data_IF_330187317358
#
_entry.id   IF_330187317358
#
_cell.length_a   1.000
_cell.length_b   1.000
_cell.length_c   1.000
_cell.angle_alpha   90.00
_cell.angle_beta   90.00
_cell.angle_gamma   90.00
#
_symmetry.space_group_name_H-M   'P 1'
#
loop_
_entity.id
_entity.type
_entity.pdbx_description
1 polymer ?
#
# COMPACT_ATOMS: atom_id res chain seq x y z
N UNK A 1 -0.62 -0.95 2.18
CA UNK A 1 -0.14 -1.47 3.42
C UNK A 1 -0.75 -2.51 3.81
N UNK A 2 -2.15 -2.60 3.68
CA UNK A 2 -3.32 -3.56 3.92
C UNK A 2 -3.43 -3.77 5.66
N UNK A 3 -3.03 -2.81 6.39
CA UNK A 3 -3.19 -2.59 7.51
C UNK A 3 -4.42 -2.10 7.85
N UNK A 4 -5.41 -3.02 8.76
CA UNK A 4 -6.76 -2.67 9.33
C UNK A 4 -6.79 -1.38 10.00
N UNK A 5 -7.37 -0.76 9.07
CA UNK A 5 -8.10 0.57 9.00
C UNK A 5 -9.29 0.08 10.05
N UNK A 6 -9.84 1.16 11.48
CA UNK A 6 -10.58 0.29 12.27
C UNK A 6 -11.78 1.96 11.98
N UNK A 7 -12.73 1.54 11.41
CA UNK A 7 -13.72 2.68 11.34
C UNK A 7 -13.95 4.06 12.57
N UNK A 8 -13.68 3.38 13.34
CA UNK A 8 -13.76 4.22 14.87
C UNK A 8 -12.34 4.82 15.76
N UNK A 9 -11.69 4.05 14.91
CA UNK A 9 -10.58 4.80 15.78
C UNK A 9 -9.48 6.01 15.25
N UNK A 10 -10.13 7.12 15.22
CA UNK A 10 -9.40 7.95 14.21
C UNK A 10 -7.94 8.22 14.68
N UNK A 11 -7.08 7.85 15.54
CA UNK A 11 -5.95 8.20 16.05
C UNK A 11 -5.41 6.89 14.78
N UNK A 12 -5.67 5.92 14.34
CA UNK A 12 -5.19 4.81 13.65
C UNK A 12 -5.62 5.09 11.65
N UNK A 13 -6.61 5.81 11.80
CA UNK A 13 -6.56 6.43 10.39
C UNK A 13 -6.97 7.51 10.13
N UNK A 14 -6.80 7.99 8.66
CA UNK A 14 -6.72 9.61 8.23
C UNK A 14 -7.38 9.80 6.88
N UNK A 15 -8.57 10.61 6.41
CA UNK A 15 -8.19 11.02 5.09
C UNK A 15 -7.19 11.64 4.43
N UNK A 16 -6.67 11.00 3.41
CA UNK A 16 -5.36 11.75 1.90
C UNK A 16 -6.33 11.53 0.88
N UNK A 17 -5.83 13.06 0.53
CA UNK A 17 -6.38 13.20 -0.71
C UNK A 17 -4.73 12.61 -1.78
N UNK A 18 -5.37 12.12 -2.78
CA UNK A 18 -4.38 11.72 -3.59
C UNK A 18 -3.74 13.11 -4.78
N UNK A 19 -4.50 13.64 -5.20
CA UNK A 19 -4.12 15.10 -5.77
C UNK A 19 -4.42 15.87 -4.95
N UNK A 20 -3.78 17.30 -4.82
CA UNK A 20 -3.17 18.29 -3.88
C UNK A 20 -4.39 19.05 -3.93
N UNK A 21 -5.52 18.87 -2.86
CA UNK A 21 -6.56 20.10 -2.28
C UNK A 21 -6.60 21.18 -3.05
N UNK A 22 -5.52 21.68 -2.76
CA UNK A 22 -5.10 23.42 -2.93
C UNK A 22 -4.52 23.57 -4.25
N UNK A 23 -4.58 22.75 -5.34
CA UNK A 23 -5.10 22.76 -6.62
C UNK A 23 -6.25 23.10 -7.68
N UNK A 24 -6.27 24.50 -7.85
CA UNK A 24 -7.30 25.36 -8.69
C UNK A 24 -7.20 25.21 -9.90
N UNK A 25 -6.00 24.84 -10.63
CA UNK A 25 -5.57 24.89 -11.78
C UNK A 25 -6.68 23.89 -13.32
N UNK A 26 -7.43 23.18 -12.79
CA UNK A 26 -8.40 22.37 -13.23
C UNK A 26 -10.03 22.99 -13.22
N UNK A 27 -10.38 23.71 -12.47
CA UNK A 27 -11.44 24.18 -11.99
C UNK A 27 -12.63 22.95 -10.98
N UNK A 28 -11.92 22.06 -10.75
CA UNK A 28 -12.33 20.85 -9.83
C UNK A 28 -11.67 21.23 -8.48
N UNK A 29 -13.15 20.97 -7.51
CA UNK A 29 -12.51 20.79 -6.25
C UNK A 29 -12.02 19.64 -5.50
N UNK A 30 -11.58 19.66 -5.77
CA UNK A 30 -10.00 18.32 -5.44
C UNK A 30 -10.53 17.81 -3.88
N UNK A 31 -10.36 18.88 -2.69
CA UNK A 31 -10.93 18.66 -1.72
C UNK A 31 -12.44 18.61 -1.41
N UNK A 32 -13.22 18.26 -2.32
CA UNK A 32 -14.44 17.50 -2.27
C UNK A 32 -14.52 16.40 -2.76
N UNK A 33 -14.01 16.28 -3.91
CA UNK A 33 -13.82 15.48 -4.80
C UNK A 33 -13.92 14.11 -3.89
N UNK A 34 -14.73 12.80 -4.11
CA UNK A 34 -14.69 11.45 -3.31
C UNK A 34 -13.92 10.42 -4.39
N UNK A 35 -13.87 10.59 -5.28
CA UNK A 35 -12.82 10.31 -6.53
C UNK A 35 -11.15 10.83 -6.28
N UNK A 36 -10.91 11.41 -5.37
CA UNK A 36 -9.82 11.74 -5.04
C UNK A 36 -9.57 11.73 -3.59
N UNK A 37 -10.09 10.96 -2.38
CA UNK A 37 -10.18 10.75 -0.97
C UNK A 37 -10.24 9.51 -0.61
N UNK A 38 -8.86 8.81 -0.11
CA UNK A 38 -8.16 7.85 0.43
C UNK A 38 -8.37 7.94 2.04
N UNK A 39 -9.16 6.76 2.13
CA UNK A 39 -8.61 6.42 4.30
C UNK A 39 -7.23 5.56 3.85
N UNK A 40 -6.44 5.70 4.93
CA UNK A 40 -5.13 5.98 5.25
C UNK A 40 -4.28 5.71 6.58
N UNK A 41 -3.96 4.04 6.45
CA UNK A 41 -2.97 4.71 7.99
C UNK A 41 -2.37 5.21 8.20
N UNK A 42 -2.18 5.72 9.41
CA UNK A 42 -1.03 6.54 10.21
C UNK A 42 0.14 6.78 9.71
N UNK A 43 0.40 5.21 8.84
CA UNK A 43 2.00 5.45 8.16
C UNK A 43 3.16 5.19 8.96
N UNK A 44 2.87 4.75 10.36
CA UNK A 44 3.93 4.85 11.36
C UNK A 44 4.39 5.96 12.08
N UNK A 45 3.36 7.17 12.13
CA UNK A 45 3.40 8.58 12.57
C UNK A 45 3.22 8.71 14.02
N UNK A 46 2.27 6.90 14.32
CA UNK A 46 1.40 7.05 15.42
C UNK A 46 2.01 6.96 16.94
N UNK A 47 2.40 7.83 17.99
CA UNK A 47 3.34 7.95 19.10
C UNK A 47 2.70 7.27 20.13
N UNK A 48 1.47 6.33 20.15
CA UNK A 48 0.65 6.23 21.22
C UNK A 48 -0.08 4.75 20.98
N UNK A 49 0.82 4.09 20.02
CA UNK A 49 0.54 2.39 19.52
C UNK A 49 1.14 1.17 20.32
N UNK A 50 0.33 1.11 21.67
CA UNK A 50 0.29 0.55 22.85
C UNK A 50 0.66 -1.07 21.66
N UNK A 51 1.01 -1.15 20.78
CA UNK A 51 1.15 -2.72 20.11
C UNK A 51 2.43 -2.90 20.52
N UNK A 52 2.31 -4.06 20.16
CA UNK A 52 4.43 -5.00 20.32
C UNK A 52 5.62 -4.70 19.09
N UNK A 53 4.82 -4.06 18.08
CA UNK A 53 5.14 -3.57 16.95
C UNK A 53 5.07 -2.26 16.71
N UNK A 54 5.09 -1.47 17.60
CA UNK A 54 4.63 0.28 17.41
C UNK A 54 6.00 0.69 17.94
N UNK A 55 6.79 0.42 16.79
CA UNK A 55 8.47 1.32 16.51
C UNK A 55 8.05 2.49 16.84
N UNK A 56 8.84 3.18 17.87
CA UNK A 56 8.67 4.50 17.85
C UNK A 56 8.92 5.38 16.40
N UNK A 57 8.09 6.63 16.00
CA UNK A 57 8.08 6.84 13.99
C UNK A 57 9.60 7.06 14.31
N UNK A 58 10.24 6.43 13.83
CA UNK A 58 11.48 6.24 13.06
C UNK A 58 11.79 6.99 11.65
N UNK A 59 12.00 8.22 10.90
CA UNK A 59 12.27 8.54 9.60
C UNK A 59 12.31 6.74 8.93
N UNK A 60 13.12 5.96 8.79
CA UNK A 60 12.93 4.58 8.02
C UNK A 60 11.77 4.07 8.04
N UNK A 61 10.63 4.14 9.04
CA UNK A 61 9.49 3.48 9.34
C UNK A 61 8.41 4.02 9.40
N UNK A 62 8.64 5.35 8.23
CA UNK A 62 7.38 6.18 7.72
C UNK A 62 6.96 5.37 6.50
N UNK A 63 5.52 5.43 6.24
CA UNK A 63 5.31 4.68 4.90
C UNK A 63 3.94 5.35 4.51
N UNK A 64 3.38 4.77 3.52
CA UNK A 64 2.49 5.51 2.83
C UNK A 64 2.34 6.79 2.72
N UNK A 65 1.25 7.45 3.14
CA UNK A 65 0.65 8.87 2.99
C UNK A 65 1.78 9.47 3.67
N UNK A 66 2.30 9.42 5.21
CA UNK A 66 3.62 10.36 5.71
C UNK A 66 4.84 9.95 4.85
N UNK A 67 5.11 8.99 4.55
CA UNK A 67 6.38 8.86 3.21
C UNK A 67 6.40 9.47 1.90
N UNK A 68 5.36 9.40 2.00
CA UNK A 68 4.78 10.39 0.73
C UNK A 68 5.36 11.97 0.45
N UNK A 69 4.23 12.64 1.40
CA UNK A 69 4.35 13.58 2.10
C UNK A 69 5.69 14.25 2.19
N UNK A 70 7.22 13.29 3.14
CA UNK A 70 8.32 13.59 3.26
C UNK A 70 8.72 13.81 2.27
N UNK A 71 8.64 13.01 1.28
CA UNK A 71 9.39 13.20 -0.70
C UNK A 71 8.82 14.06 -0.96
N UNK A 72 7.38 14.81 -0.98
CA UNK A 72 7.34 16.22 -1.74
C UNK A 72 7.78 17.33 -1.10
N UNK A 73 7.66 17.30 0.41
CA UNK A 73 8.69 18.25 1.19
C UNK A 73 10.34 18.74 0.70
N UNK A 74 10.67 17.28 0.44
CA UNK A 74 11.89 17.08 0.01
C UNK A 74 12.36 17.21 -1.53
N UNK A 75 11.36 18.03 -2.30
CA UNK A 75 11.16 17.70 -3.93
C UNK A 75 11.79 16.62 -4.58
N UNK A 76 11.47 15.42 -3.84
CA UNK A 76 11.98 14.16 -4.63
C UNK A 76 10.83 13.68 -5.40
N UNK A 77 9.47 14.27 -4.94
CA UNK A 77 8.33 13.57 -5.38
C UNK A 77 7.58 15.10 -5.72
N UNK A 78 7.08 15.01 -7.10
CA UNK A 78 6.21 16.64 -7.02
C UNK A 78 5.14 16.21 -6.61
N UNK A 79 4.10 17.61 -5.80
CA UNK A 79 2.92 17.08 -5.36
C UNK A 79 1.93 17.16 -5.78
N UNK A 80 1.51 17.09 -7.05
CA UNK A 80 1.04 16.56 -8.19
C UNK A 80 1.44 14.95 -8.40
N UNK A 81 1.15 13.97 -7.71
CA UNK A 81 1.18 12.45 -7.87
C UNK A 81 1.08 11.70 -9.09
N UNK A 82 -0.04 12.50 -10.01
CA UNK A 82 -0.35 11.32 -11.02
C UNK A 82 0.77 10.76 -11.86
N UNK A 83 0.69 9.90 -12.31
CA UNK A 83 1.86 9.21 -13.09
C UNK A 83 3.31 9.00 -12.50
N UNK A 84 3.63 9.72 -11.57
CA UNK A 84 4.15 9.21 -10.35
C UNK A 84 4.75 8.68 -9.61
N UNK A 85 3.25 8.26 -8.68
CA UNK A 85 2.77 7.13 -8.16
C UNK A 85 1.36 6.27 -8.54
N UNK A 86 1.01 5.14 -8.82
CA UNK A 86 0.14 4.35 -8.86
C UNK A 86 -1.20 4.84 -8.24
N UNK A 87 -2.13 5.35 -8.53
CA UNK A 87 -3.04 5.75 -7.74
C UNK A 87 -4.10 4.82 -7.21
N UNK A 88 -4.37 4.13 -5.38
CA UNK A 88 -4.65 3.05 -5.03
C UNK A 88 -6.16 2.88 -5.77
N UNK A 89 -7.06 3.77 -5.91
CA UNK A 89 -8.38 3.79 -6.92
C UNK A 89 -8.49 3.16 -7.93
N UNK A 90 -7.61 3.14 -8.64
CA UNK A 90 -7.15 2.07 -9.84
C UNK A 90 -6.49 1.50 -10.35
N UNK A 91 -6.24 0.35 -9.07
CA UNK A 91 -5.67 -0.73 -9.22
C UNK A 91 -6.79 -1.55 -9.13
N UNK A 92 -6.40 -2.69 -10.68
CA UNK A 92 -6.99 -3.53 -10.23
C UNK A 92 -6.43 -4.61 -9.05
N UNK A 93 -7.70 -5.58 -8.72
CA UNK A 93 -7.26 -6.92 -7.39
C UNK A 93 -6.73 -7.77 -7.96
N UNK A 94 -7.08 -7.84 -9.21
CA UNK A 94 -6.38 -9.46 -10.08
C UNK A 94 -6.68 -8.83 -11.59
N UNK A 95 -5.54 -9.54 -12.37
CA UNK A 95 -4.13 -10.00 -11.68
C UNK A 95 -3.17 -8.76 -10.87
N UNK A 96 -2.44 -8.91 -10.00
CA UNK A 96 -1.83 -8.21 -9.25
C UNK A 96 -0.50 -7.50 -9.31
N UNK A 97 -0.32 -6.21 -9.62
CA UNK A 97 1.35 -5.99 -10.25
C UNK A 97 1.99 -5.93 -9.30
N UNK A 98 2.13 -6.32 -7.65
CA UNK A 98 2.60 -6.85 -7.20
C UNK A 98 3.55 -8.32 -6.66
N UNK A 99 3.99 -8.55 -6.37
CA UNK A 99 4.59 -10.01 -5.75
C UNK A 99 4.73 -9.71 -4.50
N UNK A 100 4.85 -10.58 -3.46
CA UNK A 100 5.55 -10.56 -2.15
C UNK A 100 6.51 -11.43 -2.46
N UNK A 101 7.68 -11.24 -1.87
CA UNK A 101 9.20 -12.11 -1.14
C UNK A 101 8.47 -12.49 0.13
N UNK A 102 7.99 -14.03 -0.11
CA UNK A 102 7.73 -14.74 1.18
C UNK A 102 9.12 -15.20 2.16
N UNK A 103 10.10 -14.69 1.94
CA UNK A 103 11.46 -14.80 2.77
C UNK A 103 11.67 -13.18 3.69
N UNK A 104 11.43 -12.26 2.70
CA UNK A 104 11.91 -10.56 3.20
C UNK A 104 10.58 -10.05 3.95
N UNK A 105 9.10 -10.54 3.15
CA UNK A 105 7.97 -9.62 3.38
C UNK A 105 8.39 -8.40 2.27
N UNK A 106 9.27 -8.37 1.16
CA UNK A 106 9.37 -7.00 0.50
C UNK A 106 8.12 -7.55 -0.76
N UNK A 107 7.55 -6.16 -1.19
CA UNK A 107 6.84 -6.00 -2.42
C UNK A 107 7.88 -5.71 -3.64
N UNK A 108 7.86 -6.28 -4.70
CA UNK A 108 8.21 -6.40 -5.74
C UNK A 108 7.10 -6.03 -6.97
N UNK A 109 7.80 -5.38 -8.10
CA UNK A 109 6.76 -5.49 -9.65
C UNK A 109 6.62 -6.82 -9.77
N UNK A 110 5.57 -7.38 -10.41
CA UNK A 110 5.22 -8.33 -11.20
C UNK A 110 5.60 -8.28 -12.48
N UNK A 111 6.66 -8.81 -12.76
CA UNK A 111 7.05 -8.37 -14.58
C UNK A 111 6.02 -9.21 -15.28
N UNK A 112 5.91 -9.97 -15.15
CA UNK A 112 4.40 -10.90 -15.94
C UNK A 112 3.52 -10.11 -16.29
N UNK A 113 2.92 -9.52 -15.13
CA UNK A 113 1.54 -9.03 -14.75
C UNK A 113 2.07 -7.29 -15.84
N UNK A 114 2.98 -6.43 -15.08
CA UNK A 114 3.31 -5.13 -15.83
C UNK A 114 3.42 -5.35 -17.25
N UNK A 115 4.18 -6.10 -17.42
CA UNK A 115 4.16 -6.37 -19.26
C UNK A 115 2.91 -6.49 -19.78
N UNK A 116 1.90 -7.01 -19.53
CA UNK A 116 0.59 -7.86 -19.93
C UNK A 116 0.04 -6.16 -19.50
N UNK A 117 0.14 -5.57 -18.41
CA UNK A 117 -0.94 -4.54 -17.80
C UNK A 117 -0.90 -3.37 -19.47
N UNK A 118 -2.31 -2.94 -19.70
CA UNK A 118 -2.52 -1.73 -20.50
C UNK A 118 -1.36 -0.58 -19.73
N UNK A 119 -1.13 0.51 -20.94
CA UNK A 119 -0.03 1.67 -20.17
C UNK A 119 -1.39 2.30 -19.41
N UNK A 120 -0.94 2.86 -18.50
CA UNK A 120 -0.88 3.65 -16.82
C UNK A 120 -1.06 4.81 -17.63
N UNK A 121 -2.43 5.39 -17.29
CA UNK A 121 -2.73 6.85 -17.78
C UNK A 121 -1.62 7.78 -17.22
N UNK A 122 -1.01 8.74 -17.99
CA UNK A 122 -0.24 10.13 -17.22
C UNK A 122 1.45 8.88 -17.06
N UNK A 123 1.65 8.13 -17.25
CA UNK A 123 2.62 7.31 -16.52
C UNK A 123 3.89 8.33 -16.81
N UNK A 124 4.60 8.77 -15.87
CA UNK A 124 6.10 9.67 -15.75
C UNK A 124 7.22 8.45 -16.09
N UNK A 125 7.21 7.34 -16.17
CA UNK A 125 7.74 6.17 -16.18
C UNK A 125 7.97 5.55 -17.50
N UNK A 126 9.34 5.05 -17.81
CA UNK A 126 8.89 3.60 -18.89
C UNK A 126 8.22 2.76 -19.13
N UNK A 127 7.75 2.20 -18.08
CA UNK A 127 6.82 1.58 -18.32
C UNK A 127 6.00 1.01 -16.85
N UNK A 128 5.05 0.31 -16.52
CA UNK A 128 4.33 -0.14 -15.37
C UNK A 128 5.16 -0.76 -14.31
N UNK A 129 6.18 -1.81 -14.35
CA UNK A 129 7.49 -1.87 -13.94
C UNK A 129 8.22 -1.09 -12.84
N UNK A 130 8.53 0.19 -14.00
CA UNK A 130 8.59 0.76 -13.10
C UNK A 130 8.53 2.03 -12.15
N UNK A 131 6.90 2.41 -12.44
CA UNK A 131 6.16 2.66 -11.87
C UNK A 131 6.16 2.21 -10.69
N UNK A 132 5.21 1.05 -10.69
CA UNK A 132 5.74 0.06 -9.50
C UNK A 132 6.63 0.07 -8.49
N UNK A 133 7.84 0.16 -9.08
CA UNK A 133 8.96 0.19 -8.14
C UNK A 133 9.11 1.46 -7.92
N UNK A 134 9.13 2.61 -8.35
CA UNK A 134 8.42 3.90 -7.90
C UNK A 134 7.56 4.11 -6.48
N UNK A 135 6.40 3.70 -6.82
CA UNK A 135 5.30 3.20 -5.69
C UNK A 135 5.55 3.12 -4.30
N UNK A 136 6.26 1.84 -4.94
CA UNK A 136 7.16 0.89 -3.62
C UNK A 136 8.20 2.14 -2.97
N UNK A 137 9.15 2.82 -3.35
CA UNK A 137 9.82 3.25 -2.70
C UNK A 137 9.00 4.54 -2.56
N UNK A 138 8.47 5.78 -3.09
CA UNK A 138 7.83 6.86 -2.70
C UNK A 138 6.80 6.97 -1.50
N UNK A 139 6.11 5.63 -1.46
CA UNK A 139 5.38 5.14 0.05
C UNK A 139 6.06 4.27 0.63
N UNK A 140 7.75 4.17 0.85
CA UNK A 140 8.21 3.33 1.72
C UNK A 140 7.72 1.89 1.83
N UNK A 141 6.72 1.11 0.86
CA UNK A 141 6.43 -0.16 1.43
C UNK A 141 6.63 -1.02 1.67
N UNK A 142 8.49 -1.06 1.60
CA UNK A 142 9.50 -2.06 1.84
C UNK A 142 10.11 -1.92 3.65
N UNK A 143 9.68 -0.61 4.21
CA UNK A 143 9.98 -0.50 5.60
C UNK A 143 10.02 -1.58 6.41
N UNK A 144 10.99 -1.85 7.49
CA UNK A 144 11.02 -2.83 8.19
C UNK A 144 9.57 -3.16 9.20
N UNK A 145 8.81 -2.61 9.21
CA UNK A 145 7.29 -2.62 9.74
C UNK A 145 6.28 -3.26 9.29
N UNK A 146 6.04 -2.78 7.79
CA UNK A 146 5.37 -3.18 6.69
C UNK A 146 5.81 -4.04 6.41
N UNK A 147 6.85 -5.24 6.05
CA UNK A 147 7.94 -6.16 5.98
C UNK A 147 7.44 -7.45 6.70
N UNK A 148 7.87 -6.92 7.89
CA UNK A 148 7.21 -7.61 9.68
C UNK A 148 5.79 -7.78 9.55
N UNK A 149 4.69 -7.22 9.02
CA UNK A 149 3.55 -6.92 9.03
C UNK A 149 3.39 -8.58 7.77
N UNK A 150 3.47 -8.40 7.01
CA UNK A 150 3.28 -9.20 6.01
C UNK A 150 4.10 -10.52 5.94
N UNK A 151 5.06 -11.15 6.83
CA UNK A 151 5.46 -12.21 7.36
C UNK A 151 4.65 -12.50 7.99
N UNK A 152 4.25 -12.05 9.29
CA UNK A 152 3.27 -12.29 10.39
C UNK A 152 1.91 -12.82 9.57
N UNK A 153 1.20 -12.39 8.59
CA UNK A 153 0.23 -12.83 7.26
C UNK A 153 0.52 -14.12 6.64
N UNK A 154 1.72 -13.91 6.41
CA UNK A 154 1.78 -15.11 5.37
C UNK A 154 2.70 -16.59 6.21
N UNK A 155 2.75 -16.33 7.49
CA UNK A 155 2.69 -17.30 8.53
C UNK A 155 1.82 -17.53 8.68
N UNK A 156 0.83 -17.13 9.45
CA UNK A 156 -0.59 -17.46 9.98
C UNK A 156 -1.06 -17.55 8.68
N UNK A 157 -1.26 -17.89 7.58
CA UNK A 157 -1.85 -18.58 6.04
C UNK A 157 -1.17 -19.96 5.71
N UNK A 158 -0.42 -20.05 6.44
CA UNK A 158 0.55 -21.35 6.07
C UNK A 158 0.45 -22.10 7.00
N UNK A 159 0.73 -21.54 8.37
CA UNK A 159 -0.05 -22.48 9.50
C UNK A 159 -1.27 -23.16 9.19
N UNK A 160 -2.15 -22.47 8.74
CA UNK A 160 -3.42 -22.29 8.66
C UNK A 160 -3.83 -23.68 8.05
N UNK A 161 -2.79 -23.35 6.28
CA UNK A 161 -3.23 -24.47 5.22
C UNK A 161 -2.31 -25.99 5.72
N UNK A 162 -1.37 -25.72 6.54
CA UNK A 162 -1.03 -26.81 7.48
C UNK A 162 -2.04 -27.54 8.04
N UNK A 163 -2.71 -26.76 8.69
CA UNK A 163 -3.75 -27.19 10.34
C UNK A 163 -4.97 -28.09 9.11
N UNK A 164 -5.35 -27.20 7.71
CA UNK A 164 -6.31 -27.55 7.07
C UNK A 164 -6.28 -28.98 6.40
N UNK A 165 -4.98 -29.02 5.87
CA UNK A 165 -4.38 -30.73 5.14
C UNK A 165 -4.23 -31.76 6.54
N UNK A 166 -4.04 -31.44 7.17
CA UNK A 166 -3.75 -32.67 8.35
C UNK A 166 -5.55 -32.80 8.82
N UNK A 167 -6.30 -31.65 8.96
CA UNK A 167 -7.59 -32.06 9.04
C UNK A 167 -8.71 -32.95 8.00
N UNK A 168 -7.77 -33.11 6.63
CA UNK A 168 -8.74 -33.33 5.34
C UNK A 168 -9.02 -33.11 4.92
N UNK A 169 -9.05 -31.36 4.96
CA UNK A 169 -10.00 -30.42 4.12
C UNK A 169 -9.61 -30.14 2.91
N UNK A 170 -10.49 -29.86 1.80
CA UNK A 170 -9.75 -30.02 0.86
C UNK A 170 -9.36 -28.48 0.52
N UNK A 171 -8.33 -27.74 -0.33
CA UNK A 171 -8.09 -26.34 -0.82
C UNK A 171 -9.25 -25.67 -0.94
N UNK A 172 -10.10 -26.36 -2.21
CA UNK A 172 -11.54 -25.18 -2.34
C UNK A 172 -11.95 -24.76 -0.59
N UNK A 173 -12.15 -26.27 -0.03
CA UNK A 173 -13.58 -25.71 1.38
C UNK A 173 -12.56 -24.56 1.98
N UNK A 174 -10.96 -24.94 1.79
CA UNK A 174 -10.39 -24.27 3.23
C UNK A 174 -10.43 -22.57 2.86
N UNK A 175 -10.16 -22.33 1.53
CA UNK A 175 -10.69 -20.87 0.54
C UNK A 175 -12.00 -20.29 0.90
N UNK A 176 -13.07 -21.32 0.74
CA UNK A 176 -13.98 -20.77 1.30
C UNK A 176 -14.31 -20.28 2.97
N UNK A 177 -13.38 -20.65 3.94
CA UNK A 177 -13.14 -20.77 5.21
C UNK A 177 -12.55 -19.13 5.89
N UNK A 178 -11.78 -19.11 4.65
CA UNK A 178 -11.22 -17.45 5.12
C UNK A 178 -11.90 -16.20 4.42
N UNK A 179 -12.99 -16.25 4.07
CA UNK A 179 -13.75 -15.29 3.31
C UNK A 179 -14.91 -14.90 4.53
#
# INVERSE_FOLDING_TARGET
CEIDIRENDSLKSRIEHFHPKSDKSSGVNWALDWGNMLAVCAGGSDRYGAAPHSMEPLSENLSCDAHKDRWIQQRKLPADCEGWVLNPLHIRIWPSLFVIDKFSGELRASEATCAAAAPWPNNQHPDVASLVARTIASLNLNCHRLCQARLTVIRDIEHNKKKQRLAGVSPQQGLANLA
#
